data_IF_317292197361
#
_entry.id   IF_317292197361
#
_cell.length_a   1.000
_cell.length_b   1.000
_cell.length_c   1.000
_cell.angle_alpha   90.00
_cell.angle_beta   90.00
_cell.angle_gamma   90.00
#
_symmetry.space_group_name_H-M   'P 1'
#
loop_
_entity.id
_entity.type
_entity.pdbx_description
1 polymer ?
#
# COMPACT_ATOMS: atom_id res chain seq x y z
N UNK A 1 57.25 -16.32 -83.22
CA UNK A 1 56.20 -17.00 -82.64
C UNK A 1 57.27 -18.15 -81.78
N UNK A 2 56.98 -18.59 -80.45
CA UNK A 2 57.36 -19.52 -79.62
C UNK A 2 56.80 -19.44 -78.45
N UNK A 3 56.36 -19.72 -77.24
CA UNK A 3 55.72 -19.76 -76.83
C UNK A 3 55.25 -19.47 -75.06
N UNK A 4 54.49 -19.02 -75.03
CA UNK A 4 53.32 -19.66 -73.54
C UNK A 4 53.87 -20.49 -72.96
N UNK A 5 55.02 -20.43 -71.29
CA UNK A 5 55.02 -21.62 -70.73
C UNK A 5 54.81 -20.65 -68.97
N UNK A 6 55.04 -20.19 -68.44
CA UNK A 6 55.05 -19.42 -67.02
C UNK A 6 53.89 -18.80 -66.87
N UNK A 7 52.53 -19.61 -66.76
CA UNK A 7 51.21 -18.97 -66.01
C UNK A 7 51.25 -20.48 -65.32
N UNK A 8 50.30 -20.30 -64.29
CA UNK A 8 49.61 -20.78 -63.61
C UNK A 8 50.54 -22.20 -61.84
N UNK A 9 50.47 -21.23 -61.04
CA UNK A 9 49.94 -21.77 -59.47
C UNK A 9 50.85 -20.82 -58.66
N UNK A 10 49.80 -20.54 -57.42
CA UNK A 10 48.83 -20.72 -56.80
C UNK A 10 48.35 -19.44 -55.82
N UNK A 11 46.92 -19.31 -55.77
CA UNK A 11 45.62 -19.03 -55.20
C UNK A 11 46.27 -18.47 -54.03
N UNK A 12 45.36 -18.10 -53.61
CA UNK A 12 44.68 -17.58 -53.00
C UNK A 12 44.96 -16.93 -51.05
N UNK A 13 44.94 -16.04 -50.72
CA UNK A 13 44.29 -15.77 -49.75
C UNK A 13 44.93 -13.95 -49.24
N UNK A 14 44.23 -13.03 -49.89
CA UNK A 14 44.54 -11.31 -49.76
C UNK A 14 43.12 -10.77 -49.38
N UNK A 15 42.43 -11.73 -48.09
CA UNK A 15 41.14 -10.80 -47.84
C UNK A 15 40.52 -11.24 -46.61
N UNK A 16 41.81 -10.99 -45.18
CA UNK A 16 41.29 -11.14 -44.17
C UNK A 16 42.23 -10.39 -42.67
N UNK A 17 42.11 -9.09 -43.04
CA UNK A 17 43.14 -8.18 -42.08
C UNK A 17 42.06 -6.73 -42.02
N UNK A 18 40.93 -6.96 -42.00
CA UNK A 18 39.80 -6.08 -41.14
C UNK A 18 38.81 -6.53 -39.93
N UNK A 19 39.65 -7.07 -39.44
CA UNK A 19 39.24 -7.83 -37.95
C UNK A 19 40.77 -8.18 -37.22
N UNK A 20 41.67 -7.21 -37.19
CA UNK A 20 42.80 -7.44 -36.32
C UNK A 20 42.32 -7.10 -35.03
N UNK A 21 41.81 -7.68 -33.87
CA UNK A 21 41.42 -7.03 -32.86
C UNK A 21 43.13 -6.18 -32.11
N UNK A 22 42.60 -5.45 -32.05
CA UNK A 22 43.60 -4.11 -31.13
C UNK A 22 43.61 -4.60 -29.47
N UNK A 23 44.80 -5.43 -29.71
CA UNK A 23 45.01 -5.92 -28.17
C UNK A 23 46.11 -4.36 -27.44
N UNK A 24 45.66 -3.26 -27.87
CA UNK A 24 45.39 -2.14 -26.85
C UNK A 24 44.38 -2.61 -25.91
N UNK A 25 44.96 -2.63 -24.36
CA UNK A 25 44.42 -2.49 -23.32
C UNK A 25 43.24 -1.69 -23.54
N UNK A 26 41.68 -2.47 -23.45
CA UNK A 26 41.37 -1.07 -23.57
C UNK A 26 41.06 -0.63 -21.87
N UNK A 27 41.68 0.30 -21.39
CA UNK A 27 41.34 0.90 -20.06
C UNK A 27 39.56 1.03 -20.07
N UNK A 28 39.10 0.41 -19.76
CA UNK A 28 37.94 0.25 -19.43
C UNK A 28 38.22 1.46 -17.95
N UNK A 29 37.69 2.44 -18.50
CA UNK A 29 37.53 3.89 -17.47
C UNK A 29 36.62 3.02 -16.26
N UNK A 30 37.29 2.34 -15.33
CA UNK A 30 36.40 1.83 -14.12
C UNK A 30 35.81 3.12 -13.40
N UNK A 31 34.67 3.21 -14.00
CA UNK A 31 33.49 4.09 -13.27
C UNK A 31 33.51 4.23 -11.56
N UNK A 32 34.12 5.57 -11.47
CA UNK A 32 34.18 5.37 -9.81
C UNK A 32 32.25 4.66 -9.14
N UNK A 33 32.06 3.77 -8.73
CA UNK A 33 31.09 3.18 -8.21
C UNK A 33 30.97 3.71 -7.12
N UNK A 34 30.97 5.14 -7.01
CA UNK A 34 30.11 5.37 -5.74
C UNK A 34 29.27 4.69 -5.38
N UNK A 35 29.10 3.77 -3.93
CA UNK A 35 27.63 3.00 -3.92
C UNK A 35 27.14 4.39 -3.19
N UNK A 36 25.65 4.50 -4.52
CA UNK A 36 24.31 4.92 -4.15
C UNK A 36 23.77 4.23 -2.95
N UNK A 37 23.11 4.89 -2.28
CA UNK A 37 21.86 3.91 -1.53
C UNK A 37 20.85 4.82 -1.73
N UNK A 38 20.04 4.47 -2.32
CA UNK A 38 18.58 4.94 -2.81
C UNK A 38 17.78 3.39 -2.21
N UNK A 39 16.31 3.91 -1.92
CA UNK A 39 15.39 3.43 -1.01
C UNK A 39 14.11 3.26 -2.06
N UNK A 40 14.42 3.85 -3.11
CA UNK A 40 13.87 2.97 -3.98
C UNK A 40 12.13 3.56 -4.11
N UNK A 41 11.94 4.50 -2.86
CA UNK A 41 10.47 4.77 -2.33
C UNK A 41 9.83 4.11 -1.44
N UNK A 42 10.74 3.04 -0.29
CA UNK A 42 10.92 2.46 0.63
C UNK A 42 10.92 2.76 2.15
N UNK A 43 9.98 3.51 2.56
CA UNK A 43 10.29 4.02 4.03
C UNK A 43 10.53 2.94 5.03
N UNK A 44 10.73 1.51 5.12
CA UNK A 44 11.25 0.63 5.82
C UNK A 44 12.85 0.25 5.57
N UNK A 45 13.10 0.96 4.63
CA UNK A 45 14.86 0.66 3.78
C UNK A 45 15.88 2.02 4.77
N UNK A 46 16.49 1.88 4.98
CA UNK A 46 17.58 2.86 5.72
C UNK A 46 17.82 4.32 4.71
N UNK A 47 17.88 4.67 5.71
CA UNK A 47 18.14 6.20 5.32
C UNK A 47 18.62 6.74 4.69
N UNK A 48 18.51 7.56 3.73
CA UNK A 48 19.53 8.00 2.37
C UNK A 48 20.28 9.32 3.44
N UNK A 49 19.62 10.16 4.16
CA UNK A 49 20.42 11.41 4.07
C UNK A 49 21.32 11.15 5.54
N UNK A 50 21.65 9.89 6.37
CA UNK A 50 21.97 9.85 7.05
C UNK A 50 23.24 9.02 6.60
N UNK A 51 23.31 8.73 5.46
CA UNK A 51 24.54 7.79 4.28
C UNK A 51 25.09 8.02 3.47
N UNK A 52 24.37 8.93 2.71
CA UNK A 52 25.08 9.25 1.61
C UNK A 52 25.33 11.15 1.69
N UNK A 53 26.30 11.95 0.99
CA UNK A 53 26.32 12.94 1.52
C UNK A 53 25.39 13.86 0.26
N UNK A 54 25.53 15.22 0.53
CA UNK A 54 24.32 16.10 0.83
C UNK A 54 24.37 16.37 -1.00
N UNK A 55 25.33 16.18 -1.66
CA UNK A 55 25.86 16.72 -3.58
C UNK A 55 25.00 15.55 -4.22
N UNK A 56 24.88 14.19 -3.44
CA UNK A 56 24.56 12.92 -4.40
C UNK A 56 22.96 12.69 -3.95
N UNK A 57 22.63 13.52 -2.83
CA UNK A 57 20.97 12.67 -2.37
C UNK A 57 20.14 13.37 -3.51
N UNK A 58 20.36 12.86 -5.21
CA UNK A 58 19.47 13.49 -6.00
C UNK A 58 17.69 12.86 -5.84
N UNK A 59 17.80 11.71 -5.57
CA UNK A 59 16.44 11.31 -5.42
C UNK A 59 16.03 11.61 -3.92
N UNK A 60 16.24 11.44 -2.90
CA UNK A 60 15.63 12.61 -2.30
C UNK A 60 15.45 14.04 -2.25
N UNK A 61 16.37 14.72 -2.68
CA UNK A 61 16.14 16.34 -3.58
C UNK A 61 14.72 16.14 -4.12
N UNK A 62 15.02 15.38 -5.60
CA UNK A 62 14.35 15.04 -6.31
C UNK A 62 12.48 14.74 -5.74
N UNK A 63 12.66 13.93 -4.69
CA UNK A 63 10.76 13.45 -4.46
C UNK A 63 10.78 14.83 -3.58
N UNK A 64 11.18 15.87 -2.39
CA UNK A 64 10.98 16.64 -2.20
C UNK A 64 10.57 17.86 -3.37
N UNK A 65 11.06 17.87 -4.40
CA UNK A 65 10.99 19.06 -5.34
C UNK A 65 9.43 18.27 -6.14
N UNK A 66 9.56 17.54 -6.04
CA UNK A 66 8.49 16.89 -7.01
C UNK A 66 6.94 16.60 -6.19
N UNK A 67 7.25 16.02 -4.87
CA UNK A 67 6.22 16.67 -3.80
C UNK A 67 6.04 17.86 -3.67
N UNK A 68 6.46 19.08 -4.18
CA UNK A 68 6.11 20.32 -3.71
C UNK A 68 5.50 20.75 -4.85
N UNK A 69 6.04 20.67 -6.00
CA UNK A 69 5.21 21.53 -7.49
C UNK A 69 4.11 19.87 -7.93
N UNK A 70 3.67 18.76 -7.35
CA UNK A 70 2.62 17.98 -7.37
C UNK A 70 2.80 16.74 -6.72
N UNK A 71 1.51 16.83 -5.60
CA UNK A 71 0.97 16.09 -4.01
C UNK A 71 1.30 14.72 -4.84
N UNK A 72 0.30 15.11 -5.99
CA UNK A 72 -0.18 13.41 -6.12
C UNK A 72 0.73 12.73 -8.01
N UNK A 73 2.06 13.28 -7.13
CA UNK A 73 2.68 12.36 -8.42
C UNK A 73 2.68 11.00 -8.95
N UNK A 74 3.92 10.21 -9.46
CA UNK A 74 3.88 8.97 -10.04
C UNK A 74 4.56 8.09 -8.98
N UNK A 75 5.27 9.20 -7.70
CA UNK A 75 6.00 8.32 -6.64
C UNK A 75 4.94 8.57 -5.08
N UNK A 76 4.41 9.32 -5.44
CA UNK A 76 3.07 9.57 -4.13
C UNK A 76 1.78 9.33 -4.74
N UNK A 77 1.45 8.65 -5.48
CA UNK A 77 0.20 8.75 -5.83
C UNK A 77 -1.17 8.75 -4.85
N UNK A 78 -1.67 9.32 -4.75
CA UNK A 78 -3.06 9.45 -3.94
C UNK A 78 -4.05 8.59 -4.53
N UNK A 79 -4.81 7.69 -3.88
CA UNK A 79 -5.58 7.21 -4.45
C UNK A 79 -7.48 7.73 -4.30
N UNK A 80 -7.28 8.24 -6.00
CA UNK A 80 -8.65 8.72 -6.03
C UNK A 80 -10.12 8.44 -5.60
N UNK A 81 -10.16 8.99 -3.89
CA UNK A 81 -11.40 8.74 -3.52
C UNK A 81 -12.43 9.08 -4.19
N UNK A 82 -12.61 10.16 -4.24
CA UNK A 82 -13.99 10.71 -4.36
C UNK A 82 -14.13 10.37 -5.93
N UNK A 83 -13.25 10.25 -6.73
CA UNK A 83 -13.89 9.56 -7.96
C UNK A 83 -14.30 8.10 -7.86
N UNK A 84 -13.95 7.56 -7.23
CA UNK A 84 -13.92 5.98 -7.11
C UNK A 84 -15.30 5.67 -6.18
N UNK A 85 -15.62 6.39 -5.47
CA UNK A 85 -17.11 6.47 -4.31
C UNK A 85 -18.23 7.10 -5.40
N UNK A 86 -17.67 7.83 -6.53
CA UNK A 86 -19.14 8.14 -6.95
C UNK A 86 -19.00 7.02 -8.52
N UNK A 87 -17.69 6.41 -8.69
CA UNK A 87 -18.12 5.42 -9.52
C UNK A 87 -18.49 4.20 -9.34
N UNK A 88 -18.84 4.22 -8.39
CA UNK A 88 -18.92 2.35 -7.57
C UNK A 88 -20.48 3.17 -6.69
N UNK A 89 -20.54 4.43 -7.35
CA UNK A 89 -22.23 4.85 -6.52
C UNK A 89 -22.22 4.67 -4.94
N UNK A 90 -21.53 4.98 -4.45
CA UNK A 90 -21.84 4.55 -2.96
C UNK A 90 -22.29 5.12 -1.52
N UNK A 91 -22.51 6.58 -2.27
CA UNK A 91 -23.50 7.24 -1.70
C UNK A 91 -24.75 6.97 -1.95
N UNK A 92 -25.15 6.39 -2.93
CA UNK A 92 -25.92 5.91 -3.39
C UNK A 92 -26.77 5.00 -2.60
N UNK A 93 -26.00 3.72 -2.84
CA UNK A 93 -26.27 2.56 -2.02
C UNK A 93 -26.27 2.42 -0.53
N UNK A 94 -25.40 3.56 -0.05
CA UNK A 94 -25.74 3.62 1.24
C UNK A 94 -26.92 4.49 1.96
N UNK A 95 -27.57 4.69 0.90
CA UNK A 95 -29.25 5.77 0.93
C UNK A 95 -30.03 4.68 0.05
N UNK A 96 -30.03 3.94 -0.27
CA UNK A 96 -30.83 2.62 -0.84
C UNK A 96 -30.82 1.33 0.38
N UNK A 97 -29.57 1.51 1.09
CA UNK A 97 -29.57 0.41 2.30
C UNK A 97 -30.31 1.01 3.33
N UNK A 98 -30.79 2.49 3.33
CA UNK A 98 -31.17 3.40 4.69
C UNK A 98 -30.00 3.16 6.25
N UNK A 99 -28.95 3.41 5.59
CA UNK A 99 -27.72 2.71 6.50
C UNK A 99 -27.76 4.30 7.61
N UNK A 100 -28.46 5.37 7.11
CA UNK A 100 -28.29 6.43 8.12
C UNK A 100 -29.82 6.63 8.71
N UNK A 101 -30.60 5.85 8.10
CA UNK A 101 -31.81 5.66 9.38
C UNK A 101 -31.73 4.52 9.83
N UNK A 102 -31.02 3.71 9.83
CA UNK A 102 -30.85 2.12 10.48
C UNK A 102 -30.26 2.87 11.98
N UNK A 103 -28.70 3.90 11.69
CA UNK A 103 -28.11 4.41 13.21
C UNK A 103 -29.11 4.93 13.45
N UNK A 104 -30.11 6.05 13.00
CA UNK A 104 -31.06 7.42 13.81
C UNK A 104 -31.78 6.22 14.64
N UNK A 105 -31.95 5.39 14.16
CA UNK A 105 -33.09 4.32 14.58
C UNK A 105 -32.18 3.25 15.84
N UNK A 106 -31.26 3.55 15.73
CA UNK A 106 -30.27 3.17 16.73
C UNK A 106 -30.16 4.05 17.92
N UNK A 107 -30.34 4.99 17.80
CA UNK A 107 -29.94 6.38 18.60
C UNK A 107 -28.93 7.54 18.51
N UNK A 108 -28.35 7.51 17.39
CA UNK A 108 -27.47 8.29 16.87
C UNK A 108 -27.95 9.69 16.06
N UNK A 109 -28.00 10.57 17.25
CA UNK A 109 -28.33 12.03 17.57
C UNK A 109 -27.16 12.77 17.12
N UNK A 110 -26.79 13.88 16.49
CA UNK A 110 -26.02 14.63 16.18
C UNK A 110 -25.25 15.21 17.70
N UNK A 111 -26.16 15.39 19.03
CA UNK A 111 -25.95 15.60 19.84
C UNK A 111 -24.86 14.14 20.81
N UNK A 112 -25.26 13.01 20.26
CA UNK A 112 -24.81 11.71 20.70
C UNK A 112 -23.58 11.38 19.87
N UNK A 113 -23.55 12.00 18.85
CA UNK A 113 -22.02 12.11 17.60
C UNK A 113 -21.06 12.82 18.63
N UNK A 114 -21.65 14.25 18.96
CA UNK A 114 -20.77 14.98 19.70
C UNK A 114 -19.92 14.42 21.36
N UNK A 115 -21.13 13.31 22.16
CA UNK A 115 -21.16 12.76 22.91
C UNK A 115 -20.01 11.39 22.95
N UNK A 116 -19.86 11.29 21.54
CA UNK A 116 -18.97 10.41 21.25
C UNK A 116 -17.54 9.97 20.76
N UNK A 117 -17.16 11.82 20.49
CA UNK A 117 -16.05 11.94 20.33
C UNK A 117 -15.08 12.01 21.19
N UNK A 118 -15.33 12.25 22.83
CA UNK A 118 -14.47 12.02 23.83
C UNK A 118 -13.87 10.51 23.86
N UNK A 119 -15.08 9.89 23.81
CA UNK A 119 -14.79 8.53 24.05
C UNK A 119 -13.81 7.73 22.58
N UNK A 120 -14.09 8.26 21.52
CA UNK A 120 -13.10 7.79 20.37
C UNK A 120 -12.05 8.01 20.70
N UNK A 121 -11.79 9.62 21.20
CA UNK A 121 -10.11 10.08 21.72
C UNK A 121 -9.38 9.23 22.63
N UNK A 122 -10.73 8.76 23.35
CA UNK A 122 -10.06 8.11 24.69
C UNK A 122 -9.90 6.95 24.34
N UNK A 123 -10.71 6.08 23.33
CA UNK A 123 -10.19 4.78 22.98
C UNK A 123 -9.40 4.90 21.72
N UNK A 124 -8.18 6.03 21.51
CA UNK A 124 -7.40 6.80 20.63
C UNK A 124 -7.81 6.19 18.58
N UNK A 125 -9.07 6.01 18.83
CA UNK A 125 -9.16 6.07 17.73
C UNK A 125 -9.33 7.29 16.59
N UNK A 126 -9.36 8.53 17.42
CA UNK A 126 -8.96 9.55 16.40
C UNK A 126 -7.41 9.87 16.51
N UNK A 127 -6.52 9.41 17.38
CA UNK A 127 -5.52 9.59 16.88
C UNK A 127 -4.54 8.76 16.19
N UNK A 128 -5.11 7.21 16.34
CA UNK A 128 -5.10 6.68 15.10
C UNK A 128 -5.33 6.68 13.35
N UNK A 129 -6.57 7.37 13.71
CA UNK A 129 -6.82 7.97 12.29
C UNK A 129 -6.14 9.26 11.85
N UNK A 130 -5.43 9.62 12.87
CA UNK A 130 -4.55 11.46 12.47
C UNK A 130 -3.45 11.06 12.54
N UNK A 131 -2.49 10.02 13.05
CA UNK A 131 -1.59 9.85 13.16
C UNK A 131 -0.92 9.08 11.90
N UNK A 132 -2.05 8.02 11.42
CA UNK A 132 -1.88 6.84 10.20
C UNK A 132 -2.53 7.27 8.75
N UNK A 133 -2.66 8.90 8.28
CA UNK A 133 -3.44 9.14 7.56
C UNK A 133 -2.98 8.75 6.42
N UNK A 134 -1.53 8.69 5.93
CA UNK A 134 -0.94 8.19 4.59
C UNK A 134 -1.22 6.79 4.59
N UNK A 135 -1.51 5.92 5.34
CA UNK A 135 -1.45 4.37 5.21
C UNK A 135 -2.90 4.44 5.03
N UNK A 136 -4.20 4.96 5.65
CA UNK A 136 -5.29 5.14 5.38
C UNK A 136 -5.71 5.19 4.13
N UNK A 137 -5.33 6.31 3.47
CA UNK A 137 -5.27 6.78 2.19
C UNK A 137 -4.84 6.05 1.52
N UNK A 138 -4.04 5.29 1.53
CA UNK A 138 -3.57 4.87 0.42
C UNK A 138 -3.10 3.26 0.63
N UNK A 139 -3.44 2.53 1.53
CA UNK A 139 -3.66 1.31 2.00
C UNK A 139 -5.15 0.56 2.25
N UNK A 140 -5.64 1.67 3.37
CA UNK A 140 -7.17 0.98 4.13
C UNK A 140 -7.82 1.69 3.05
N UNK A 141 -8.01 2.83 2.15
CA UNK A 141 -9.40 3.45 1.26
C UNK A 141 -9.59 2.74 0.43
N UNK A 142 -8.48 2.26 -0.74
CA UNK A 142 -8.61 1.17 -1.74
C UNK A 142 -9.39 -0.13 -1.39
N UNK A 143 -8.94 -0.80 -0.12
CA UNK A 143 -9.66 -2.06 0.57
C UNK A 143 -11.38 -1.37 1.14
N UNK A 144 -11.29 -0.16 1.48
CA UNK A 144 -13.02 -0.13 2.12
C UNK A 144 -13.78 0.66 0.77
N UNK A 145 -12.92 1.18 -0.31
CA UNK A 145 -13.77 1.81 -1.21
C UNK A 145 -14.27 0.69 -2.42
N UNK A 146 -13.19 0.06 -2.69
CA UNK A 146 -13.74 -1.30 -3.75
C UNK A 146 -14.21 -2.49 -2.97
N UNK A 147 -13.99 -2.54 -1.92
CA UNK A 147 -14.55 -4.05 -0.76
C UNK A 147 -16.37 -3.50 -0.42
N UNK A 148 -16.19 -1.57 -0.56
CA UNK A 148 -17.55 -1.43 -0.14
C UNK A 148 -18.78 -1.74 -0.97
N UNK A 149 -18.99 -2.17 -2.02
CA UNK A 149 -20.11 -2.81 -2.69
C UNK A 149 -20.95 -4.27 -2.43
N UNK A 150 -19.61 -4.68 -1.56
CA UNK A 150 -19.87 -6.21 -0.66
C UNK A 150 -19.84 -5.72 0.59
N UNK A 151 -19.15 -5.43 1.02
CA UNK A 151 -19.62 -4.91 2.79
C UNK A 151 -20.45 -3.93 3.03
N UNK A 152 -20.98 -3.35 2.27
CA UNK A 152 -22.27 -2.25 2.75
C UNK A 152 -23.66 -2.83 2.89
N UNK A 153 -24.06 -4.37 2.44
CA UNK A 153 -25.41 -4.89 2.42
C UNK A 153 -25.14 -5.57 4.17
N UNK A 154 -23.70 -6.01 4.26
CA UNK A 154 -23.27 -6.54 5.68
C UNK A 154 -23.59 -5.81 6.74
N UNK A 155 -22.89 -4.23 6.61
CA UNK A 155 -22.97 -3.25 7.97
C UNK A 155 -24.00 -2.93 8.17
N UNK A 156 -24.90 -2.48 6.67
CA UNK A 156 -26.59 -2.00 6.86
C UNK A 156 -27.28 -3.54 7.66
N UNK A 157 -27.05 -4.90 7.50
CA UNK A 157 -27.24 -5.86 8.16
C UNK A 157 -26.92 -6.19 10.24
N UNK A 158 -25.71 -6.10 10.10
CA UNK A 158 -25.15 -5.49 11.20
C UNK A 158 -25.89 -4.52 12.05
N UNK A 159 -26.04 -3.41 11.48
CA UNK A 159 -26.71 -2.27 11.98
C UNK A 159 -28.85 -2.75 12.26
N UNK A 160 -28.86 -3.21 11.41
CA UNK A 160 -30.50 -4.00 12.17
C UNK A 160 -30.63 -4.65 13.27
N UNK A 161 -29.34 -5.59 13.39
CA UNK A 161 -29.09 -6.21 14.48
C UNK A 161 -28.77 -5.19 15.68
N UNK A 162 -28.18 -4.88 15.49
CA UNK A 162 -27.47 -3.52 16.83
C UNK A 162 -26.10 -3.94 17.45
N UNK A 163 -25.78 -3.58 18.49
CA UNK A 163 -24.58 -3.62 19.54
C UNK A 163 -23.68 -4.84 19.55
N UNK A 164 -24.67 -6.06 19.66
CA UNK A 164 -24.54 -8.12 19.37
C UNK A 164 -23.60 -7.74 18.21
N UNK A 165 -23.90 -7.55 17.03
CA UNK A 165 -23.71 -7.71 15.72
C UNK A 165 -21.21 -7.09 15.73
N UNK A 166 -21.64 -6.06 16.27
CA UNK A 166 -20.22 -5.87 16.39
C UNK A 166 -19.78 -6.03 17.30
N UNK A 167 -20.15 -6.54 18.78
CA UNK A 167 -19.28 -7.33 19.64
C UNK A 167 -19.16 -8.61 19.15
N UNK A 168 -19.81 -9.38 18.27
CA UNK A 168 -19.84 -11.33 17.92
C UNK A 168 -18.31 -10.50 16.88
N UNK A 169 -18.60 -9.41 16.19
CA UNK A 169 -17.39 -9.14 14.71
C UNK A 169 -16.24 -8.91 15.00
N UNK A 170 -16.32 -8.20 17.24
CA UNK A 170 -14.90 -7.98 17.46
C UNK A 170 -14.38 -9.17 18.05
N UNK A 171 -15.10 -9.86 18.59
CA UNK A 171 -14.75 -11.57 19.07
C UNK A 171 -14.36 -12.74 18.04
N UNK A 172 -15.09 -12.22 16.57
CA UNK A 172 -14.69 -13.08 15.97
C UNK A 172 -13.26 -12.78 15.41
N UNK A 173 -12.98 -11.14 15.32
CA UNK A 173 -11.26 -10.84 14.33
C UNK A 173 -10.59 -11.36 16.08
N UNK A 174 -10.87 -10.78 16.63
CA UNK A 174 -10.05 -11.36 17.84
C UNK A 174 -9.33 -12.53 18.09
N UNK A 175 -10.80 -13.54 18.01
CA UNK A 175 -10.72 -14.82 17.88
C UNK A 175 -9.69 -15.42 16.77
N UNK A 176 -9.98 -14.70 15.59
CA UNK A 176 -9.18 -15.46 14.45
C UNK A 176 -7.78 -15.01 14.81
N UNK A 177 -7.66 -13.82 14.87
CA UNK A 177 -5.99 -13.40 15.12
C UNK A 177 -5.50 -14.39 15.92
N UNK A 178 -5.91 -14.83 17.35
CA UNK A 178 -5.16 -15.50 18.45
C UNK A 178 -5.18 -16.72 17.66
N UNK A 179 -6.05 -17.49 16.86
CA UNK A 179 -6.10 -18.28 16.06
C UNK A 179 -4.87 -18.66 15.22
N UNK A 180 -5.00 -17.52 14.49
CA UNK A 180 -3.49 -17.22 13.47
C UNK A 180 -2.50 -17.82 14.09
N UNK A 181 -2.67 -16.50 15.14
CA UNK A 181 -1.12 -16.57 15.90
C UNK A 181 -0.74 -17.90 16.43
N UNK A 182 -1.59 -18.78 17.27
CA UNK A 182 -1.59 -19.99 18.29
C UNK A 182 -0.66 -21.16 16.97
N UNK A 183 -1.55 -21.13 15.56
CA UNK A 183 -1.54 -22.13 14.35
C UNK A 183 -0.24 -22.15 13.80
N UNK A 184 0.58 -21.02 13.70
CA UNK A 184 2.02 -20.82 13.81
C UNK A 184 1.68 -20.35 12.02
N UNK A 185 0.52 -20.43 11.52
CA UNK A 185 0.16 -20.39 9.99
C UNK A 185 1.13 -19.25 9.25
N UNK A 186 1.91 -19.43 8.46
CA UNK A 186 2.16 -18.71 7.14
C UNK A 186 1.88 -18.27 6.09
N UNK A 187 2.06 -17.32 5.44
CA UNK A 187 1.41 -16.45 4.67
C UNK A 187 2.37 -17.59 3.22
N UNK A 188 1.63 -18.52 2.52
CA UNK A 188 2.48 -19.78 1.58
C UNK A 188 3.44 -18.21 0.26
N UNK A 189 3.30 -17.32 0.19
CA UNK A 189 3.84 -16.27 -0.80
C UNK A 189 4.71 -15.53 0.07
N UNK A 190 4.54 -15.41 1.40
CA UNK A 190 5.35 -14.29 1.85
C UNK A 190 6.65 -14.85 2.79
N UNK A 191 5.96 -16.20 3.35
CA UNK A 191 6.61 -16.48 4.52
C UNK A 191 7.02 -15.85 6.03
N UNK A 192 5.64 -15.00 5.64
CA UNK A 192 5.37 -14.17 7.08
C UNK A 192 4.19 -15.03 8.08
N UNK A 193 4.54 -15.05 9.59
CA UNK A 193 3.18 -15.33 10.34
C UNK A 193 2.02 -14.76 9.77
N UNK A 194 0.84 -15.50 9.60
CA UNK A 194 -0.45 -15.06 8.97
C UNK A 194 -0.65 -14.59 10.28
N UNK A 195 -0.60 -15.02 11.46
CA UNK A 195 -1.15 -14.04 12.66
C UNK A 195 -0.60 -12.61 12.45
N UNK A 196 1.02 -12.84 12.66
CA UNK A 196 1.26 -11.11 12.39
C UNK A 196 1.01 -10.42 11.62
N UNK A 197 1.08 -10.84 10.25
CA UNK A 197 0.51 -10.54 9.15
C UNK A 197 -1.01 -9.56 8.71
N UNK A 198 -1.62 -10.67 9.58
CA UNK A 198 -2.92 -9.95 9.11
C UNK A 198 -3.55 -9.63 10.73
N UNK A 199 -2.87 -9.45 11.70
CA UNK A 199 -3.02 -9.31 13.43
C UNK A 199 -2.72 -7.55 12.46
N UNK A 200 -2.21 -7.20 12.24
CA UNK A 200 -2.00 -5.23 11.57
C UNK A 200 -3.45 -5.18 10.99
N UNK A 201 -4.08 -6.40 10.88
CA UNK A 201 -5.38 -5.83 10.03
C UNK A 201 -6.83 -5.97 11.09
N UNK A 202 -6.64 -7.42 11.70
CA UNK A 202 -7.79 -7.78 12.75
C UNK A 202 -7.66 -6.96 14.04
N UNK A 203 -6.38 -6.80 14.73
CA UNK A 203 -6.37 -6.54 15.67
C UNK A 203 -6.72 -4.61 15.29
N UNK A 204 -6.75 -4.00 14.75
CA UNK A 204 -7.66 -2.93 14.85
C UNK A 204 -9.01 -2.78 14.07
N UNK A 205 -9.24 -4.02 13.35
CA UNK A 205 -10.81 -4.39 13.50
C UNK A 205 -11.71 -4.55 14.65
N UNK A 206 -11.39 -5.25 15.17
CA UNK A 206 -11.61 -5.73 16.51
C UNK A 206 -12.06 -5.22 17.46
N UNK A 207 -10.64 -3.86 17.21
CA UNK A 207 -11.20 -2.61 18.58
C UNK A 207 -11.74 -1.68 18.08
N UNK A 208 -11.94 -1.21 16.97
CA UNK A 208 -13.17 -0.85 16.04
C UNK A 208 -14.44 -1.29 16.10
N UNK A 209 -14.57 -2.74 15.65
CA UNK A 209 -15.73 -3.08 16.22
C UNK A 209 -15.55 -2.68 17.85
N UNK A 210 -15.57 -3.45 18.82
CA UNK A 210 -15.92 -3.30 19.93
C UNK A 210 -16.17 -1.44 20.39
N UNK A 211 -15.90 -0.54 19.92
CA UNK A 211 -15.60 0.75 20.23
C UNK A 211 -17.00 0.72 19.78
N UNK A 212 -17.31 0.27 18.36
CA UNK A 212 -18.54 0.75 17.72
C UNK A 212 -19.93 0.37 18.51
N UNK A 213 -19.80 -1.26 18.69
CA UNK A 213 -20.67 -2.09 19.87
C UNK A 213 -20.81 -1.38 20.69
N UNK A 214 -19.87 -0.78 21.60
CA UNK A 214 -19.99 0.16 22.95
C UNK A 214 -20.74 1.26 22.47
N UNK A 215 -20.57 2.21 21.48
CA UNK A 215 -21.20 3.46 21.43
C UNK A 215 -22.44 2.74 20.72
N UNK A 216 -23.06 2.04 20.30
CA UNK A 216 -24.31 2.12 19.87
C UNK A 216 -24.75 1.45 21.43
N UNK A 217 -23.93 0.66 21.78
CA UNK A 217 -25.04 0.40 23.00
C UNK A 217 -25.51 0.98 24.25
N UNK A 218 -24.30 2.51 24.23
CA UNK A 218 -24.69 3.35 24.98
C UNK A 218 -25.57 4.54 24.54
N UNK A 219 -25.94 4.05 23.09
CA UNK A 219 -27.40 5.43 22.69
C UNK A 219 -28.54 4.84 22.89
N UNK A 220 -29.06 2.96 23.42
CA UNK A 220 -30.33 2.81 23.49
C UNK A 220 -30.44 2.56 25.07
N UNK A 221 -29.62 3.23 26.18
CA UNK A 221 -29.98 3.34 27.23
C UNK A 221 -29.97 5.12 27.69
#
# INVERSE_FOLDING_TARGET
>A
MAPLSSLLTITLATTATAFSVNSGVASTSARPSTKLYENFGFDFAEDQAENTPAIILGEANYKKWVNSVDPNNMLNRQYPILTRVRELGLLEKTAELGILSKLEKLGLTLEKAEELLPVLEKAGVLSLVANNQQLLINGVAPLAVEGAPLLLPVVAGALEVGPPAFYLAAASFAGLDASLFASGAEIPFVGLSAGAALGLVLIPLSAVSAVVGGALGSLKN
#
